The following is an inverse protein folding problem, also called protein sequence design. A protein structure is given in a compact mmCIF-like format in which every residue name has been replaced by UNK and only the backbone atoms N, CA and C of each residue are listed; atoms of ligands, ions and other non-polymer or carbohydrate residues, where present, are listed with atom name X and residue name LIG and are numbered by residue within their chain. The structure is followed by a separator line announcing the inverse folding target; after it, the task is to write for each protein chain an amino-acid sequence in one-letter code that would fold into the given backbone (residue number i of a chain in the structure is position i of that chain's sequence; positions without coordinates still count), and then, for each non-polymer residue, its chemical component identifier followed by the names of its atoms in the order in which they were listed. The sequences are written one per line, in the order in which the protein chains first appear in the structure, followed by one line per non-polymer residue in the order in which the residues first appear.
data_IF_690956693997
#
_entry.id   IF_690956693997
#
_cell.length_a   1.000
_cell.length_b   1.000
_cell.length_c   1.000
_cell.angle_alpha   90.00
_cell.angle_beta   90.00
_cell.angle_gamma   90.00
#
_symmetry.space_group_name_H-M   'P 1'
#
loop_
_entity.id
_entity.type
_entity.pdbx_description
1 polymer ?
#
# COMPACT_ATOMS: atom_id res chain seq x y z
N UNK A 1 -28.39 -21.64 3.04
CA UNK A 1 -27.72 -20.31 2.79
C UNK A 1 -26.60 -20.39 1.76
N UNK A 2 -27.42 -19.89 0.55
CA UNK A 2 -26.66 -19.78 -0.64
C UNK A 2 -25.08 -19.20 -1.03
N UNK A 3 -24.38 -20.36 -0.77
CA UNK A 3 -22.61 -19.65 -1.06
C UNK A 3 -22.73 -19.18 -2.63
N UNK A 4 -22.50 -17.94 -2.71
CA UNK A 4 -22.41 -17.21 -4.19
C UNK A 4 -21.27 -17.93 -4.70
N UNK A 5 -21.37 -18.39 -5.96
CA UNK A 5 -20.14 -19.03 -6.39
C UNK A 5 -19.27 -18.13 -7.34
N UNK A 6 -18.63 -16.93 -6.36
CA UNK A 6 -17.66 -15.64 -6.85
C UNK A 6 -17.24 -16.33 -7.81
N UNK A 7 -17.04 -17.10 -9.23
CA UNK A 7 -16.17 -16.96 -10.02
C UNK A 7 -15.58 -15.72 -10.52
N UNK A 8 -14.30 -16.13 -10.57
CA UNK A 8 -13.32 -14.72 -10.91
C UNK A 8 -13.75 -13.81 -11.97
N UNK A 9 -15.35 -12.99 -12.07
CA UNK A 9 -15.45 -12.02 -12.59
C UNK A 9 -14.47 -10.72 -12.38
N UNK A 10 -13.48 -10.33 -13.02
CA UNK A 10 -12.88 -9.74 -13.47
C UNK A 10 -13.56 -8.62 -13.75
N UNK A 11 -13.91 -7.25 -12.84
CA UNK A 11 -14.69 -6.19 -13.62
C UNK A 11 -15.12 -6.19 -15.06
N UNK A 12 -16.36 -6.62 -15.46
CA UNK A 12 -16.99 -7.14 -16.91
C UNK A 12 -17.40 -5.61 -17.48
N UNK A 13 -17.54 -4.71 -16.41
CA UNK A 13 -18.11 -3.20 -16.70
C UNK A 13 -17.70 -2.32 -16.15
N UNK A 14 -17.25 -1.05 -16.47
CA UNK A 14 -17.12 0.19 -15.80
C UNK A 14 -18.00 0.52 -14.95
N UNK A 15 -19.25 0.44 -14.85
CA UNK A 15 -20.57 0.48 -13.98
C UNK A 15 -20.28 -0.03 -12.45
N UNK A 16 -19.80 -1.31 -12.88
CA UNK A 16 -19.28 -2.38 -11.35
C UNK A 16 -18.30 -1.86 -10.55
N UNK A 17 -16.90 -1.10 -11.33
CA UNK A 17 -16.46 -0.50 -10.60
C UNK A 17 -16.96 0.47 -9.89
N UNK A 18 -17.82 1.43 -10.82
CA UNK A 18 -18.62 2.57 -10.14
C UNK A 18 -19.30 2.53 -9.28
N UNK A 19 -19.70 0.97 -8.86
CA UNK A 19 -20.91 0.85 -7.69
C UNK A 19 -19.64 0.31 -6.33
N UNK A 20 -18.68 -0.38 -6.64
CA UNK A 20 -17.80 -0.64 -6.04
C UNK A 20 -17.28 0.66 -4.87
N UNK A 21 -16.96 1.46 -5.76
CA UNK A 21 -16.01 2.63 -4.87
C UNK A 21 -16.91 3.07 -3.98
N UNK A 22 -18.38 3.58 -4.59
CA UNK A 22 -19.25 3.93 -3.93
C UNK A 22 -19.98 3.61 -3.03
N UNK A 23 -19.60 2.06 -2.86
CA UNK A 23 -20.01 0.97 -1.70
C UNK A 23 -19.22 1.19 -0.54
N UNK A 24 -17.55 1.98 -1.16
CA UNK A 24 -16.26 1.95 -0.13
C UNK A 24 -16.71 3.08 0.22
N UNK A 25 -17.07 4.02 -0.22
CA UNK A 25 -17.07 5.74 -0.08
C UNK A 25 -18.58 5.48 1.21
N UNK A 26 -19.21 5.20 1.16
CA UNK A 26 -20.81 4.89 2.20
C UNK A 26 -20.30 4.34 3.21
N UNK A 27 -19.53 3.26 3.16
CA UNK A 27 -19.24 2.77 4.83
C UNK A 27 -17.40 2.85 4.75
N UNK A 28 -17.23 3.70 5.70
CA UNK A 28 -16.08 3.86 6.16
C UNK A 28 -15.21 2.33 7.04
N UNK A 29 -16.12 2.00 7.44
CA UNK A 29 -15.75 -0.06 8.38
C UNK A 29 -15.26 -0.54 7.28
N UNK A 30 -16.11 -1.08 5.79
CA UNK A 30 -16.03 -1.52 5.01
C UNK A 30 -14.46 -0.99 4.10
N UNK A 31 -14.05 0.22 3.92
CA UNK A 31 -13.39 0.83 3.28
C UNK A 31 -12.13 0.74 3.97
N UNK A 32 -12.04 0.88 5.70
CA UNK A 32 -11.42 0.75 6.22
C UNK A 32 -10.30 -0.63 6.03
N UNK A 33 -11.43 -1.68 6.30
CA UNK A 33 -11.37 -3.26 6.37
C UNK A 33 -10.83 -4.12 4.95
N UNK A 34 -10.90 -3.16 3.55
CA UNK A 34 -10.62 -3.33 2.58
C UNK A 34 -9.36 -2.61 2.77
N UNK A 35 -8.60 -1.71 3.03
CA UNK A 35 -7.60 -1.02 3.10
C UNK A 35 -6.41 -2.06 3.62
N UNK A 36 -6.68 -2.70 4.64
CA UNK A 36 -6.00 -3.76 6.04
C UNK A 36 -5.58 -4.85 4.77
N UNK A 37 -6.39 -5.55 3.59
CA UNK A 37 -6.50 -6.41 2.86
C UNK A 37 -5.91 -6.07 1.91
N UNK A 38 -5.63 -4.86 1.15
CA UNK A 38 -4.45 -4.51 -0.34
C UNK A 38 -3.35 -4.50 0.71
N UNK A 39 -3.39 -3.69 1.55
CA UNK A 39 -2.22 -3.46 2.59
C UNK A 39 -1.05 -5.16 2.27
N UNK A 40 -1.98 -5.92 2.89
CA UNK A 40 -1.57 -7.47 3.55
C UNK A 40 -1.41 -7.99 1.92
N UNK A 41 -1.68 -7.91 0.68
CA UNK A 41 -1.03 -8.03 -0.44
C UNK A 41 -0.37 -7.82 -1.09
N UNK A 42 -0.03 -6.45 -0.77
CA UNK A 42 0.87 -5.69 -1.16
C UNK A 42 2.26 -6.16 -0.67
N UNK A 43 2.18 -5.73 0.74
CA UNK A 43 3.40 -6.63 1.54
C UNK A 43 4.17 -7.98 1.08
N UNK A 44 3.10 -8.86 0.87
CA UNK A 44 3.37 -10.43 0.75
C UNK A 44 3.56 -10.55 -1.08
N UNK A 45 3.76 -9.95 -2.11
CA UNK A 45 4.18 -9.54 -3.12
C UNK A 45 5.28 -8.59 -3.73
N UNK A 46 5.98 -8.90 -3.35
CA UNK A 46 7.00 -7.99 -4.37
C UNK A 46 7.11 -7.07 -5.33
N UNK A 47 6.47 -7.87 -6.37
CA UNK A 47 6.31 -7.27 -7.55
C UNK A 47 5.29 -6.06 -6.97
N UNK A 48 3.96 -6.43 -6.19
CA UNK A 48 3.01 -5.37 -5.91
C UNK A 48 3.75 -4.42 -5.51
N UNK A 49 4.58 -4.83 -4.40
CA UNK A 49 5.51 -3.85 -3.33
C UNK A 49 5.81 -2.92 -4.23
N UNK A 50 6.78 -3.10 -5.60
CA UNK A 50 7.69 -2.68 -6.05
C UNK A 50 6.76 -1.53 -7.41
N UNK A 51 5.50 -1.89 -7.58
CA UNK A 51 4.86 -0.64 -8.49
C UNK A 51 4.14 0.37 -7.75
N UNK A 52 3.60 -0.29 -6.02
CA UNK A 52 3.10 0.92 -5.22
C UNK A 52 4.46 1.81 -4.92
N UNK A 53 5.68 1.66 -4.98
CA UNK A 53 6.63 2.18 -4.71
C UNK A 53 6.81 3.48 -6.14
N UNK A 54 6.63 2.54 -6.77
CA UNK A 54 6.85 3.43 -7.98
C UNK A 54 5.96 4.59 -8.44
N UNK A 55 4.73 4.50 -8.12
CA UNK A 55 3.67 5.28 -8.18
C UNK A 55 3.61 6.40 -7.08
N UNK A 56 4.39 6.12 -5.66
CA UNK A 56 4.30 6.94 -4.84
C UNK A 56 5.69 8.09 -5.39
N UNK A 57 6.71 7.47 -5.88
CA UNK A 57 7.65 7.87 -6.73
C UNK A 57 6.73 9.17 -7.58
N UNK A 58 6.15 8.55 -8.41
CA UNK A 58 5.34 9.58 -9.59
C UNK A 58 4.71 10.45 -9.21
N UNK A 59 3.81 9.87 -8.03
CA UNK A 59 2.14 10.76 -8.20
C UNK A 59 2.44 11.43 -6.70
N UNK A 60 3.12 10.83 -6.00
CA UNK A 60 2.91 11.36 -4.41
C UNK A 60 4.33 11.78 -3.63
N UNK A 61 5.45 12.92 -4.91
CA UNK A 61 6.50 12.93 -4.08
C UNK A 61 6.62 13.77 -3.20
N UNK A 62 5.98 14.40 -2.67
CA UNK A 62 5.92 14.89 -0.76
C UNK A 62 6.15 13.53 -0.13
N UNK A 63 5.35 12.91 -0.16
CA UNK A 63 5.24 11.38 0.05
C UNK A 63 6.77 10.85 0.14
N UNK A 64 7.14 10.58 -1.29
CA UNK A 64 8.53 9.73 -1.48
C UNK A 64 9.92 10.45 -0.72
N UNK A 65 9.51 11.90 -0.92
CA UNK A 65 10.87 12.42 -0.45
C UNK A 65 10.62 12.29 1.43
N UNK A 66 9.51 12.20 2.04
CA UNK A 66 9.53 12.16 3.26
C UNK A 66 9.87 10.60 3.57
N UNK A 67 10.00 9.86 3.03
CA UNK A 67 10.22 8.49 3.37
C UNK A 67 11.68 8.16 2.94
N UNK A 68 12.41 9.07 2.10
CA UNK A 68 13.53 9.32 1.58
C UNK A 68 14.41 10.00 2.79
N UNK A 69 14.28 10.92 3.25
CA UNK A 69 14.19 11.80 4.35
C UNK A 69 14.92 10.89 5.89
N UNK A 70 14.15 9.70 5.82
CA UNK A 70 13.85 9.23 6.79
C UNK A 70 14.62 7.95 6.84
N UNK A 71 14.78 7.43 5.71
CA UNK A 71 16.31 6.25 5.47
C UNK A 71 17.69 6.97 5.73
N UNK A 72 17.50 8.71 5.31
CA UNK A 72 19.09 8.74 5.01
C UNK A 72 19.30 9.09 5.98
N UNK A 73 18.63 9.54 7.29
CA UNK A 73 18.67 9.57 8.61
C UNK A 73 18.89 8.51 9.68
N UNK A 74 18.30 7.23 9.59
CA UNK A 74 18.36 6.26 9.85
C UNK A 74 19.67 5.81 9.16
N UNK A 75 20.56 5.81 8.65
CA UNK A 75 21.60 5.39 7.76
C UNK A 75 22.83 6.30 8.48
N UNK A 76 22.35 7.23 9.01
CA UNK A 76 23.66 8.45 9.77
C UNK A 76 23.47 7.91 11.00
N UNK A 77 22.52 7.47 11.82
CA UNK A 77 22.30 6.91 13.12
C UNK A 77 23.40 5.94 13.92
N UNK A 78 23.52 4.88 12.36
CA UNK A 78 24.81 3.61 12.46
C UNK A 78 26.29 4.24 12.45
N UNK A 79 26.27 4.90 12.09
CA UNK A 79 27.64 5.49 11.61
C UNK A 79 28.06 6.24 13.08
N UNK A 80 27.25 6.23 14.44
CA UNK A 80 28.09 6.75 15.84
C UNK A 80 29.01 5.42 16.21
N UNK A 81 30.52 5.72 15.86
CA UNK A 81 31.49 5.74 16.82
C UNK A 81 31.59 4.68 17.40
N UNK A 82 32.12 3.04 16.78
CA UNK A 82 32.08 2.43 17.84
C UNK A 82 33.97 3.04 18.09
N UNK A 83 34.26 3.84 19.27
CA UNK A 83 35.20 4.13 19.46
C UNK A 83 35.77 3.10 20.15
N UNK A 84 37.03 2.69 20.30
CA UNK A 84 37.85 1.63 20.55
C UNK A 84 38.44 2.47 21.51
N UNK A 85 38.50 2.26 22.80
CA UNK A 85 39.42 1.87 24.01
C UNK A 85 40.37 0.70 23.60
N UNK A 86 41.68 1.21 23.77
CA UNK A 86 42.44 0.63 23.97
C UNK A 86 43.62 1.28 24.71
#
# INVERSE_FOLDING_TARGET
MKTLNVENKLFQAPAEKERLFEALEKDSQLLKETLEVILTLVISDPKLTSQVAELIESDFKELYLAIFKDMLMESSSSNKMGCCKD
#
